data_IF_778304954388
#
_entry.id   IF_778304954388
#
_cell.length_a   1.000
_cell.length_b   1.000
_cell.length_c   1.000
_cell.angle_alpha   90.00
_cell.angle_beta   90.00
_cell.angle_gamma   90.00
#
_symmetry.space_group_name_H-M   'P 1'
#
loop_
_entity.id
_entity.type
_entity.pdbx_description
1 polymer ?
#
# COMPACT_ATOMS: atom_id res chain seq x y z
N UNK A 1 17.27 -19.43 22.77
CA UNK A 1 16.54 -19.08 22.29
C UNK A 1 16.44 -18.31 20.70
N UNK A 2 17.00 -19.06 19.47
CA UNK A 2 17.24 -18.32 18.32
C UNK A 2 15.76 -17.41 17.69
N UNK A 3 16.07 -16.33 17.47
CA UNK A 3 15.19 -15.40 16.99
C UNK A 3 15.27 -15.66 15.15
N UNK A 4 13.90 -16.84 14.65
CA UNK A 4 13.82 -16.85 13.57
C UNK A 4 14.00 -15.32 12.43
N UNK A 5 14.83 -15.28 11.58
CA UNK A 5 14.37 -14.30 10.79
C UNK A 5 12.86 -14.04 10.51
N UNK A 6 12.36 -12.60 10.98
CA UNK A 6 11.21 -12.17 10.26
C UNK A 6 10.80 -12.49 9.05
N UNK A 7 10.32 -12.47 8.95
CA UNK A 7 9.65 -12.40 7.36
C UNK A 7 9.22 -11.28 6.95
N UNK A 8 9.50 -10.69 5.72
CA UNK A 8 9.37 -9.41 5.23
C UNK A 8 8.43 -9.41 4.89
N UNK A 9 7.44 -8.79 5.06
CA UNK A 9 6.24 -7.54 5.02
C UNK A 9 6.23 -7.34 3.56
N UNK A 10 5.14 -8.15 2.38
CA UNK A 10 5.04 -7.76 0.87
C UNK A 10 4.07 -6.88 0.81
N UNK A 11 3.71 -6.16 0.13
CA UNK A 11 2.98 -5.73 -0.62
C UNK A 11 2.93 -5.52 -2.05
N UNK A 12 1.89 -6.17 -2.97
CA UNK A 12 1.85 -6.05 -4.35
C UNK A 12 0.54 -5.77 -4.92
N UNK A 13 0.51 -5.76 -6.28
CA UNK A 13 -1.35 -4.93 -6.65
C UNK A 13 -0.70 -5.96 -7.76
N UNK A 14 -1.81 -6.16 -8.42
CA UNK A 14 -2.25 -6.90 -9.99
C UNK A 14 -2.11 -6.04 -11.12
N UNK A 15 -2.23 -4.64 -10.38
CA UNK A 15 -2.90 -3.72 -11.34
C UNK A 15 -1.55 -2.93 -12.00
N UNK A 16 -0.66 -2.99 -11.27
CA UNK A 16 1.21 -2.51 -11.27
C UNK A 16 1.78 -2.68 -10.60
N UNK A 17 3.32 -3.15 -11.44
CA UNK A 17 4.63 -3.73 -10.58
C UNK A 17 4.74 -2.68 -9.84
N UNK A 18 6.23 -3.05 -8.58
CA UNK A 18 6.96 -1.51 -7.82
C UNK A 18 6.97 -0.68 -8.51
N UNK A 19 7.02 0.75 -8.57
CA UNK A 19 7.17 2.10 -9.35
C UNK A 19 6.81 1.61 -10.68
N UNK A 20 5.97 0.96 -10.99
CA UNK A 20 5.26 1.37 -12.24
C UNK A 20 4.14 2.11 -12.02
N UNK A 21 3.63 2.25 -13.72
CA UNK A 21 2.61 3.66 -13.54
C UNK A 21 1.41 3.31 -13.16
N UNK A 22 0.61 3.95 -12.46
CA UNK A 22 -0.51 3.56 -12.38
C UNK A 22 -1.56 3.68 -13.29
N UNK A 23 -2.78 2.55 -13.24
CA UNK A 23 -3.60 3.02 -14.68
C UNK A 23 -4.10 3.78 -14.41
N UNK A 24 -5.13 4.50 -15.67
CA UNK A 24 -5.88 5.60 -15.41
C UNK A 24 -7.43 5.53 -14.97
N UNK A 25 -7.72 4.09 -14.38
CA UNK A 25 -8.66 3.63 -13.54
C UNK A 25 -8.68 3.94 -12.33
N UNK A 26 -7.09 4.01 -11.50
CA UNK A 26 -6.83 4.40 -10.39
C UNK A 26 -6.95 5.86 -10.25
N UNK A 27 -7.07 6.74 -11.49
CA UNK A 27 -6.75 8.00 -11.16
C UNK A 27 -7.80 8.98 -11.13
N UNK A 28 -7.75 10.45 -10.74
CA UNK A 28 -9.35 11.16 -10.27
C UNK A 28 -10.27 11.26 -12.10
N UNK A 29 -8.80 10.77 -12.48
CA UNK A 29 -9.45 11.35 -14.21
C UNK A 29 -10.01 10.23 -14.55
N UNK A 30 -9.84 9.19 -14.26
CA UNK A 30 -10.83 7.70 -14.40
C UNK A 30 -11.42 7.72 -13.10
N UNK A 31 -12.21 5.97 -13.25
CA UNK A 31 -12.80 5.71 -12.35
C UNK A 31 -12.61 5.87 -10.70
N UNK A 32 -11.64 6.47 -10.22
CA UNK A 32 -10.71 6.52 -8.76
C UNK A 32 -11.16 5.73 -8.43
N UNK A 33 -11.09 4.74 -8.48
CA UNK A 33 -11.19 3.25 -7.72
C UNK A 33 -9.97 2.77 -6.74
N UNK A 34 -9.69 2.54 -5.84
CA UNK A 34 -8.63 1.87 -5.47
C UNK A 34 -7.90 1.04 -6.10
N UNK A 35 -6.43 0.51 -6.16
CA UNK A 35 -6.29 -0.60 -6.77
C UNK A 35 -6.34 -1.56 -5.93
N UNK A 36 -6.15 -3.29 -6.44
CA UNK A 36 -6.32 -4.16 -6.09
C UNK A 36 -4.91 -4.54 -4.87
N UNK A 37 -4.56 -4.74 -3.79
CA UNK A 37 -3.76 -5.11 -2.82
C UNK A 37 -3.83 -6.65 -2.43
N UNK A 38 -2.32 -7.08 -2.07
CA UNK A 38 -1.65 -8.49 -1.49
C UNK A 38 -1.13 -8.24 -0.77
N UNK A 39 -1.27 -8.89 0.11
CA UNK A 39 0.19 -9.27 1.39
C UNK A 39 0.60 -10.46 1.43
N UNK A 40 1.75 -10.24 2.00
CA UNK A 40 2.67 -11.79 1.95
C UNK A 40 3.58 -11.45 3.09
N UNK A 41 4.07 -12.28 3.62
CA UNK A 41 5.07 -12.75 4.48
C UNK A 41 4.54 -11.76 6.20
N UNK A 42 3.13 -12.12 6.48
CA UNK A 42 3.00 -11.50 7.46
C UNK A 42 4.11 -12.22 8.56
N UNK A 43 4.45 -11.17 10.14
CA UNK A 43 4.56 -11.89 11.02
C UNK A 43 3.74 -12.63 11.85
N UNK A 44 4.72 -13.53 12.30
CA UNK A 44 3.49 -14.65 13.72
C UNK A 44 2.94 -13.61 14.43
N UNK A 45 1.44 -13.54 14.92
CA UNK A 45 1.13 -13.00 15.97
C UNK A 45 0.14 -11.51 15.33
N UNK A 46 0.98 -11.17 14.21
CA UNK A 46 -0.30 -10.17 13.31
C UNK A 46 -1.67 -9.87 13.54
N UNK A 47 -2.24 -9.22 14.37
CA UNK A 47 -3.26 -9.09 14.83
C UNK A 47 -4.61 -8.21 13.62
N UNK A 48 -3.81 -7.13 12.77
CA UNK A 48 -4.45 -6.25 12.04
C UNK A 48 -3.03 -5.43 10.95
N UNK A 49 -3.78 -5.16 9.90
CA UNK A 49 -2.90 -4.10 9.41
C UNK A 49 -3.36 -2.60 8.96
N UNK A 50 -2.70 -2.13 9.16
CA UNK A 50 -2.73 -0.49 8.27
C UNK A 50 -2.23 -0.37 6.81
N UNK A 51 -2.75 0.20 5.96
CA UNK A 51 -2.52 0.92 4.80
C UNK A 51 -2.16 2.49 4.72
N UNK A 52 -1.12 3.51 4.72
CA UNK A 52 -1.36 4.38 4.22
C UNK A 52 -0.88 5.29 2.69
N UNK A 53 -1.50 5.61 2.09
CA UNK A 53 -0.99 5.78 0.69
C UNK A 53 -0.68 7.38 0.46
N UNK A 54 0.52 7.72 0.45
CA UNK A 54 1.02 9.14 0.16
C UNK A 54 1.49 9.35 -1.08
N UNK A 55 1.27 10.78 -1.19
CA UNK A 55 2.22 10.96 -2.53
C UNK A 55 2.65 12.54 -1.60
N UNK A 56 4.20 12.35 -1.74
CA UNK A 56 5.01 13.20 -1.14
C UNK A 56 5.36 14.27 -2.31
N UNK A 57 4.91 13.85 -3.44
CA UNK A 57 5.34 14.68 -4.71
C UNK A 57 4.20 16.04 -5.09
N UNK A 58 3.00 15.85 -4.17
CA UNK A 58 1.67 16.77 -4.76
C UNK A 58 2.23 18.28 -4.01
N UNK A 59 1.38 18.94 -4.76
CA UNK A 59 1.53 20.73 -4.67
C UNK A 59 1.21 21.26 -3.61
N UNK A 60 2.07 21.56 -2.69
CA UNK A 60 1.95 22.23 -1.35
C UNK A 60 3.16 22.16 0.08
N UNK A 61 3.22 22.59 1.01
CA UNK A 61 3.80 22.51 2.27
C UNK A 61 3.94 21.43 2.71
N UNK A 62 3.13 20.44 2.93
CA UNK A 62 3.09 18.92 3.00
C UNK A 62 2.39 17.82 2.24
N UNK A 63 3.11 16.64 2.27
CA UNK A 63 2.10 15.51 1.58
C UNK A 63 1.18 15.23 1.50
N UNK A 64 0.21 14.49 0.24
CA UNK A 64 -1.23 14.47 0.20
C UNK A 64 -1.08 12.89 0.79
N UNK A 65 -2.37 12.76 1.49
CA UNK A 65 -2.79 11.48 1.89
C UNK A 65 -4.27 10.78 1.11
N UNK A 66 -3.80 10.16 -0.06
CA UNK A 66 -5.09 9.71 -0.82
C UNK A 66 -5.54 8.91 0.41
N UNK A 67 -4.86 7.81 0.38
CA UNK A 67 -6.10 6.62 1.02
C UNK A 67 -5.06 6.19 3.16
N UNK A 68 -6.07 6.33 3.50
CA UNK A 68 -5.95 5.90 5.09
C UNK A 68 -6.96 4.69 5.33
N UNK A 69 -6.59 3.01 5.93
CA UNK A 69 -7.46 1.76 6.06
C UNK A 69 -6.85 1.83 7.28
N UNK A 70 -7.30 0.70 8.03
CA UNK A 70 -7.34 0.33 9.91
C UNK A 70 -7.72 -0.75 10.23
N UNK A 71 -7.42 -1.92 10.42
CA UNK A 71 -7.95 -2.69 11.46
C UNK A 71 -8.56 -3.62 10.54
N UNK A 72 -7.94 -4.47 9.32
CA UNK A 72 -7.58 -5.00 8.06
C UNK A 72 -6.86 -6.45 8.58
#
# INVERSE_FOLDING_TARGET
>A
MRLSPAKTLKLSSSAFPPHGKIPTRHVQAGDNVSPELSWSGLPQGAKQLALVVIDPDAPGAEPFVHWVAYGI
#
